data_IF_534053008923
#
_entry.id   IF_534053008923
#
_cell.length_a   1.000
_cell.length_b   1.000
_cell.length_c   1.000
_cell.angle_alpha   90.00
_cell.angle_beta   90.00
_cell.angle_gamma   90.00
#
_symmetry.space_group_name_H-M   'P 1'
#
loop_
_entity.id
_entity.type
_entity.pdbx_description
1 polymer ?
#
# COMPACT_ATOMS: atom_id res chain seq x y z
N UNK A 1 58.93 36.63 40.51
CA UNK A 1 58.29 37.19 39.75
C UNK A 1 57.55 36.39 39.30
N UNK A 2 58.29 35.44 38.37
CA UNK A 2 57.47 34.30 37.32
C UNK A 2 56.58 33.81 37.84
N UNK A 3 56.59 32.30 38.98
CA UNK A 3 55.42 31.72 38.99
C UNK A 3 54.17 32.61 39.49
N UNK A 4 53.87 33.82 39.43
CA UNK A 4 52.42 34.88 39.53
C UNK A 4 51.84 35.35 38.09
N UNK A 5 52.67 34.96 36.85
CA UNK A 5 52.99 34.94 36.11
C UNK A 5 51.72 33.66 35.04
N UNK A 6 52.71 32.75 35.17
CA UNK A 6 52.72 31.37 35.23
C UNK A 6 50.84 31.19 35.50
N UNK A 7 50.85 31.32 36.76
CA UNK A 7 49.56 30.85 37.31
C UNK A 7 48.74 31.83 36.25
N UNK A 8 48.74 32.92 36.30
CA UNK A 8 47.52 33.58 35.76
C UNK A 8 47.43 33.08 34.42
N UNK A 9 48.12 32.93 33.87
CA UNK A 9 47.80 32.00 32.18
C UNK A 9 47.66 30.67 32.29
N UNK A 10 47.89 30.29 33.39
CA UNK A 10 47.25 28.90 33.01
C UNK A 10 45.28 28.83 33.99
N UNK A 11 44.86 29.71 34.63
CA UNK A 11 43.75 30.98 35.27
C UNK A 11 43.06 30.49 33.99
N UNK A 12 43.61 31.81 32.95
CA UNK A 12 42.75 31.97 31.66
C UNK A 12 42.76 31.03 30.86
N UNK A 13 43.43 29.96 30.81
CA UNK A 13 43.12 28.84 29.64
C UNK A 13 42.24 28.04 30.56
N UNK A 14 42.40 27.66 31.66
CA UNK A 14 40.90 26.66 32.15
C UNK A 14 39.75 27.62 32.61
N UNK A 15 39.51 29.28 32.70
CA UNK A 15 38.37 29.69 31.98
C UNK A 15 38.15 29.73 30.86
N UNK A 16 38.99 29.21 30.00
CA UNK A 16 38.61 29.36 28.30
C UNK A 16 37.94 27.59 28.19
N UNK A 17 38.54 26.64 29.00
CA UNK A 17 38.07 25.47 28.98
C UNK A 17 36.48 25.21 29.48
N UNK A 18 36.39 26.02 30.47
CA UNK A 18 35.15 25.93 30.98
C UNK A 18 33.96 26.67 29.90
N UNK A 19 34.63 27.48 29.60
CA UNK A 19 33.60 28.40 28.43
C UNK A 19 33.28 27.10 27.35
N UNK A 20 34.66 26.50 27.10
CA UNK A 20 33.76 25.89 26.04
C UNK A 20 32.76 24.62 26.21
N UNK A 21 33.14 23.80 27.17
CA UNK A 21 32.60 22.89 28.18
C UNK A 21 30.71 23.14 28.55
N UNK A 22 30.73 24.82 28.52
CA UNK A 22 29.57 24.99 29.16
C UNK A 22 28.46 25.23 27.62
N UNK A 23 29.39 25.92 26.56
CA UNK A 23 28.73 25.37 24.77
C UNK A 23 28.30 24.17 24.88
N UNK A 24 29.43 23.10 24.92
CA UNK A 24 29.22 22.13 24.15
C UNK A 24 28.25 21.18 25.28
N UNK A 25 27.81 21.52 26.44
CA UNK A 25 26.94 21.01 27.41
C UNK A 25 25.23 21.35 26.58
N UNK A 26 25.44 22.82 26.49
CA UNK A 26 24.23 23.46 25.95
C UNK A 26 23.63 22.45 24.83
N UNK A 27 24.87 22.87 24.02
CA UNK A 27 24.13 22.22 22.61
C UNK A 27 24.06 20.41 22.89
N UNK A 28 24.77 19.67 23.74
CA UNK A 28 24.27 18.46 23.95
C UNK A 28 22.86 18.20 24.39
N UNK A 29 22.41 19.14 25.60
CA UNK A 29 21.04 19.06 26.11
C UNK A 29 20.12 19.72 25.28
N UNK A 30 20.34 20.35 23.92
CA UNK A 30 19.11 20.69 23.23
C UNK A 30 19.23 19.76 22.24
N UNK A 31 20.48 19.13 21.51
CA UNK A 31 20.26 17.70 21.04
C UNK A 31 19.64 16.42 21.71
N UNK A 32 19.44 16.90 22.58
CA UNK A 32 18.74 15.62 23.49
C UNK A 32 17.45 15.66 23.77
N UNK A 33 17.16 16.93 23.87
CA UNK A 33 15.96 17.27 23.63
C UNK A 33 14.93 17.01 22.35
N UNK A 34 15.87 17.39 21.02
CA UNK A 34 15.37 17.07 19.88
C UNK A 34 15.18 15.32 19.55
N UNK A 35 15.86 14.54 20.09
CA UNK A 35 16.08 13.40 19.82
C UNK A 35 14.79 12.93 21.02
N UNK A 36 14.92 13.02 22.00
CA UNK A 36 13.88 13.03 22.78
C UNK A 36 11.99 13.07 22.29
N UNK A 37 12.04 14.21 21.41
CA UNK A 37 10.94 14.63 20.78
C UNK A 37 10.47 13.96 19.53
N UNK A 38 11.80 13.88 18.93
CA UNK A 38 11.80 12.26 17.54
C UNK A 38 11.38 11.29 18.34
N UNK A 39 12.14 10.33 19.36
CA UNK A 39 11.25 9.42 19.86
C UNK A 39 10.07 9.23 20.22
N UNK A 40 9.18 10.12 21.15
CA UNK A 40 7.93 10.24 20.99
C UNK A 40 7.15 10.49 19.84
N UNK A 41 7.23 11.04 19.31
CA UNK A 41 6.78 11.09 17.68
C UNK A 41 6.67 9.48 17.12
N UNK A 42 8.18 8.80 16.82
CA UNK A 42 7.73 7.93 16.62
C UNK A 42 6.75 6.86 17.36
N UNK A 43 7.39 6.21 18.27
CA UNK A 43 6.03 6.10 19.38
C UNK A 43 5.10 5.86 19.32
N UNK A 44 4.48 7.26 19.27
CA UNK A 44 3.17 7.08 19.10
C UNK A 44 2.68 6.79 17.17
N UNK A 45 3.58 6.76 16.30
CA UNK A 45 3.20 6.22 15.39
C UNK A 45 3.19 4.50 15.04
N UNK A 46 4.27 3.98 16.40
CA UNK A 46 4.06 2.83 16.41
C UNK A 46 2.70 2.04 16.91
N UNK A 47 2.34 2.94 17.58
CA UNK A 47 0.94 2.78 18.57
C UNK A 47 -0.12 2.67 17.34
N UNK A 48 -0.37 3.91 16.80
CA UNK A 48 -1.05 4.21 15.61
C UNK A 48 -1.58 2.84 14.46
N UNK A 49 -0.03 2.46 14.00
CA UNK A 49 -0.08 1.17 12.94
C UNK A 49 -0.58 -0.02 13.50
N UNK A 50 -0.10 -0.08 14.86
CA UNK A 50 -0.38 -1.63 15.77
C UNK A 50 -1.68 -1.63 16.18
N UNK A 51 -2.47 -0.18 16.25
CA UNK A 51 -3.89 -0.21 16.36
C UNK A 51 -4.62 -0.55 14.77
N UNK A 52 -4.21 0.27 13.74
CA UNK A 52 -4.97 -0.46 12.63
C UNK A 52 -4.46 -1.50 11.86
N UNK A 53 -2.69 -2.45 12.24
CA UNK A 53 -3.46 -3.72 11.81
C UNK A 53 -4.11 -4.10 12.63
N UNK A 54 -4.23 -4.21 13.82
CA UNK A 54 -5.43 -4.98 14.65
C UNK A 54 -6.86 -4.93 14.20
N UNK A 55 -7.30 -4.11 13.84
CA UNK A 55 -8.50 -3.13 12.90
C UNK A 55 -8.78 -4.33 11.32
N UNK A 56 -7.85 -4.22 11.11
CA UNK A 56 -7.61 -4.80 9.75
C UNK A 56 -7.91 -6.34 9.89
N UNK A 57 -6.88 -7.18 11.39
CA UNK A 57 -6.98 -8.30 10.96
C UNK A 57 -8.31 -8.74 11.48
N UNK A 58 -8.94 -7.99 12.33
CA UNK A 58 -10.22 -8.19 13.14
C UNK A 58 -11.27 -8.14 11.60
N UNK A 59 -11.67 -7.16 10.87
CA UNK A 59 -12.32 -7.12 9.57
C UNK A 59 -12.06 -8.22 8.70
N UNK A 60 -10.62 -8.89 8.59
CA UNK A 60 -10.04 -9.75 7.69
C UNK A 60 -10.88 -10.76 8.11
N UNK A 61 -10.76 -11.22 9.28
CA UNK A 61 -11.69 -12.50 10.13
C UNK A 61 -13.08 -12.12 9.82
N UNK A 62 -13.36 -10.95 10.25
CA UNK A 62 -15.05 -11.07 10.09
C UNK A 62 -15.74 -11.46 8.40
N UNK A 63 -14.68 -10.99 7.24
CA UNK A 63 -14.94 -11.09 5.86
C UNK A 63 -15.00 -12.39 5.56
N UNK A 64 -13.27 -13.32 6.63
CA UNK A 64 -13.71 -14.35 6.11
C UNK A 64 -14.90 -15.40 6.65
N UNK A 65 -15.27 -15.18 8.05
CA UNK A 65 -16.47 -15.76 8.48
C UNK A 65 -17.98 -15.49 7.55
N UNK A 66 -18.11 -14.29 6.85
CA UNK A 66 -19.00 -13.58 6.11
C UNK A 66 -19.14 -14.57 5.10
N UNK A 67 -17.96 -14.72 4.48
CA UNK A 67 -17.63 -15.68 3.25
C UNK A 67 -18.47 -17.17 3.67
N UNK A 68 -17.55 -17.81 4.79
CA UNK A 68 -17.92 -19.46 5.18
C UNK A 68 -19.38 -19.47 5.12
N UNK A 69 -19.78 -18.49 6.04
CA UNK A 69 -21.43 -18.31 5.87
C UNK A 69 -22.26 -18.42 4.81
N UNK A 70 -21.72 -17.47 3.98
CA UNK A 70 -22.42 -17.65 2.47
C UNK A 70 -21.85 -19.06 1.64
N UNK A 71 -21.02 -19.06 2.02
CA UNK A 71 -20.67 -20.93 1.29
C UNK A 71 -21.19 -22.02 1.57
N UNK A 72 -21.62 -21.95 3.03
CA UNK A 72 -22.08 -22.88 3.94
C UNK A 72 -23.85 -22.96 3.91
N UNK A 73 -24.38 -21.50 3.66
CA UNK A 73 -25.34 -21.31 3.02
C UNK A 73 -26.02 -21.92 2.12
N UNK A 74 -24.94 -21.23 0.86
CA UNK A 74 -25.05 -21.76 -0.35
C UNK A 74 -24.90 -23.29 -0.59
N UNK A 75 -24.35 -24.35 0.03
CA UNK A 75 -24.46 -25.64 0.76
C UNK A 75 -25.73 -26.03 1.07
N UNK A 76 -26.69 -25.57 1.78
CA UNK A 76 -28.13 -25.90 2.37
C UNK A 76 -28.97 -24.84 1.33
N UNK A 77 -28.97 -24.71 0.69
CA UNK A 77 -29.72 -24.38 -0.53
C UNK A 77 -29.51 -25.19 -1.61
N UNK A 78 -28.90 -26.13 -1.75
CA UNK A 78 -28.57 -27.22 -3.07
C UNK A 78 -28.82 -28.17 -2.33
N UNK A 79 -28.73 -28.88 -1.20
CA UNK A 79 -29.04 -29.59 -0.52
C UNK A 79 -30.69 -30.07 -0.21
N UNK A 80 -31.25 -28.79 -0.31
CA UNK A 80 -33.08 -29.17 -0.40
C UNK A 80 -33.57 -28.74 -1.65
N UNK A 81 -32.97 -29.27 -2.94
CA UNK A 81 -33.00 -29.54 -4.59
C UNK A 81 -32.23 -30.61 -4.73
N UNK A 82 -31.31 -31.54 -3.77
CA UNK A 82 -30.63 -32.46 -4.74
C UNK A 82 -31.32 -33.89 -3.60
N UNK A 83 -32.93 -33.83 -3.57
CA UNK A 83 -33.64 -35.04 -2.62
C UNK A 83 -34.84 -36.01 -3.87
N UNK A 84 -35.12 -35.08 -5.25
CA UNK A 84 -35.76 -36.33 -5.92
C UNK A 84 -34.49 -35.92 -7.29
N UNK A 85 -33.92 -37.74 -7.51
CA UNK A 85 -33.75 -38.85 -8.21
C UNK A 85 -32.24 -38.25 -8.50
N UNK A 86 -31.45 -39.30 -7.58
CA UNK A 86 -30.88 -40.32 -8.02
C UNK A 86 -31.14 -40.84 -9.83
N UNK A 87 -30.03 -41.00 -10.73
CA UNK A 87 -29.48 -42.01 -11.19
C UNK A 87 -28.19 -41.25 -12.03
N UNK A 88 -27.41 -41.96 -12.34
CA UNK A 88 -26.46 -41.59 -12.86
C UNK A 88 -26.90 -42.49 -14.49
N UNK A 89 -25.66 -41.86 -15.31
CA UNK A 89 -25.54 -42.32 -16.78
C UNK A 89 -26.33 -41.89 -17.54
N UNK A 90 -25.82 -41.07 -19.00
CA UNK A 90 -25.94 -41.70 -20.11
C UNK A 90 -27.29 -41.62 -20.77
N UNK A 91 -27.84 -40.75 -21.38
CA UNK A 91 -28.90 -40.38 -22.71
C UNK A 91 -29.28 -39.30 -23.52
N UNK A 92 -28.76 -39.37 -24.98
CA UNK A 92 -29.31 -38.57 -25.25
C UNK A 92 -30.97 -38.65 -25.78
N UNK A 93 -31.40 -37.62 -26.50
CA UNK A 93 -32.53 -37.25 -26.75
C UNK A 93 -32.81 -35.79 -27.57
N UNK A 94 -32.21 -35.53 -28.74
CA UNK A 94 -33.38 -35.27 -30.01
C UNK A 94 -34.75 -34.83 -29.58
N UNK A 95 -34.92 -33.44 -30.47
CA UNK A 95 -36.48 -33.07 -30.58
C UNK A 95 -37.62 -34.22 -30.33
N UNK A 96 -38.19 -32.81 -29.32
CA UNK A 96 -39.87 -32.57 -29.59
C UNK A 96 -40.00 -31.18 -29.23
N UNK A 97 -40.87 -30.73 -30.54
CA UNK A 97 -40.65 -28.88 -30.69
C UNK A 97 -42.30 -28.85 -29.71
N UNK A 98 -42.37 -28.16 -29.23
CA UNK A 98 -43.69 -27.52 -28.62
C UNK A 98 -43.94 -26.06 -28.80
N UNK A 99 -44.89 -25.60 -29.27
CA UNK A 99 -44.71 -24.28 -29.97
C UNK A 99 -45.30 -23.38 -28.68
N UNK A 100 -44.28 -22.34 -28.50
CA UNK A 100 -44.30 -21.24 -27.95
C UNK A 100 -42.67 -20.54 -27.67
N UNK A 101 -41.95 -20.33 -28.79
CA UNK A 101 -40.37 -20.04 -28.65
C UNK A 101 -40.46 -19.08 -29.68
N UNK A 102 -40.28 -17.85 -28.70
CA UNK A 102 -40.21 -16.29 -28.91
C UNK A 102 -39.65 -15.55 -27.74
N UNK A 103 -40.08 -15.53 -26.64
CA UNK A 103 -40.08 -14.95 -25.43
C UNK A 103 -38.94 -15.23 -24.54
N UNK A 104 -38.38 -16.48 -24.49
CA UNK A 104 -37.31 -16.41 -23.71
C UNK A 104 -35.93 -16.57 -23.35
N UNK A 105 -35.51 -16.43 -25.06
CA UNK A 105 -34.60 -16.41 -25.72
C UNK A 105 -34.00 -15.46 -25.39
N UNK A 106 -34.12 -13.60 -25.65
CA UNK A 106 -33.92 -13.11 -25.32
C UNK A 106 -33.44 -12.10 -23.69
N UNK A 107 -34.08 -12.67 -22.63
CA UNK A 107 -34.00 -12.70 -21.45
C UNK A 107 -33.46 -13.00 -20.65
N UNK A 108 -32.54 -14.42 -21.41
CA UNK A 108 -31.12 -14.89 -20.86
C UNK A 108 -30.47 -14.80 -21.38
N UNK A 109 -29.54 -13.94 -22.46
CA UNK A 109 -28.80 -12.86 -23.25
C UNK A 109 -28.72 -11.73 -22.84
N UNK A 110 -29.76 -10.72 -22.50
CA UNK A 110 -29.49 -9.71 -21.74
C UNK A 110 -29.42 -9.88 -20.38
N UNK A 111 -29.34 -10.97 -19.55
CA UNK A 111 -28.76 -11.49 -18.29
C UNK A 111 -27.54 -11.55 -18.21
N UNK A 112 -26.80 -12.58 -18.70
CA UNK A 112 -25.58 -12.53 -19.31
C UNK A 112 -25.14 -11.23 -20.11
N UNK A 113 -25.25 -10.68 -20.59
CA UNK A 113 -24.29 -9.53 -20.99
C UNK A 113 -24.18 -8.43 -19.99
N UNK A 114 -25.90 -8.06 -19.25
CA UNK A 114 -25.88 -7.16 -18.31
C UNK A 114 -24.66 -7.60 -16.88
N UNK A 115 -24.94 -9.12 -16.55
CA UNK A 115 -23.51 -9.70 -15.83
C UNK A 115 -21.61 -9.56 -16.06
N UNK A 116 -22.17 -9.16 -17.09
CA UNK A 116 -20.62 -9.19 -18.16
C UNK A 116 -19.83 -7.58 -17.92
N UNK A 117 -21.22 -6.60 -18.19
CA UNK A 117 -20.63 -5.59 -18.39
C UNK A 117 -20.69 -4.94 -17.13
N UNK A 118 -21.26 -5.55 -16.06
CA UNK A 118 -20.84 -5.53 -14.17
C UNK A 118 -19.45 -5.81 -14.12
N UNK A 119 -19.19 -6.58 -14.45
CA UNK A 119 -17.68 -7.32 -14.09
C UNK A 119 -16.63 -6.06 -14.81
N UNK A 120 -16.86 -5.81 -16.30
CA UNK A 120 -16.19 -4.90 -16.79
C UNK A 120 -15.59 -3.84 -16.17
N UNK A 121 -16.82 -3.75 -15.98
CA UNK A 121 -17.43 -1.91 -14.90
C UNK A 121 -16.11 -1.99 -13.61
N UNK A 122 -16.23 -3.06 -13.00
CA UNK A 122 -15.47 -3.21 -12.05
C UNK A 122 -14.36 -3.12 -11.97
N UNK A 123 -13.84 -4.15 -13.04
CA UNK A 123 -12.06 -4.15 -13.78
C UNK A 123 -11.76 -2.64 -13.76
N UNK A 124 -12.31 -1.94 -15.08
CA UNK A 124 -12.10 -0.68 -15.09
C UNK A 124 -12.03 0.32 -13.65
N UNK A 125 -12.93 0.28 -12.63
CA UNK A 125 -12.50 0.77 -12.00
C UNK A 125 -11.40 0.83 -10.72
N UNK A 126 -11.25 -0.50 -10.82
CA UNK A 126 -10.13 -1.51 -10.47
C UNK A 126 -8.62 -0.80 -10.89
N UNK A 127 -8.28 -0.72 -12.32
CA UNK A 127 -7.23 -0.28 -12.99
C UNK A 127 -7.03 0.90 -12.67
N UNK A 128 -8.50 2.09 -12.89
CA UNK A 128 -8.49 3.39 -12.87
C UNK A 128 -7.49 3.48 -11.62
N UNK A 129 -8.38 3.25 -10.20
CA UNK A 129 -7.54 3.28 -8.70
C UNK A 129 -6.68 2.95 -8.63
N UNK A 130 -5.68 1.98 -9.28
CA UNK A 130 -4.07 1.46 -8.90
C UNK A 130 -3.31 2.58 -9.99
N UNK A 131 -3.84 3.03 -10.97
CA UNK A 131 -3.50 4.05 -11.66
C UNK A 131 -3.44 5.06 -10.95
N UNK A 132 -4.62 5.80 -9.99
CA UNK A 132 -4.43 6.89 -9.35
C UNK A 132 -3.24 6.64 -8.52
N UNK A 133 -3.07 5.54 -7.88
CA UNK A 133 -2.25 5.53 -6.65
C UNK A 133 -0.86 5.49 -7.09
N UNK A 134 -0.50 4.47 -8.22
CA UNK A 134 0.52 4.61 -8.77
C UNK A 134 1.39 5.97 -9.20
N UNK A 135 0.38 6.92 -9.68
CA UNK A 135 0.89 8.22 -10.10
C UNK A 135 1.08 9.43 -8.91
N UNK A 136 0.43 8.78 -8.04
CA UNK A 136 0.95 9.51 -6.58
C UNK A 136 1.77 9.13 -5.78
N UNK A 137 2.37 7.67 -6.16
CA UNK A 137 3.86 7.06 -5.57
C UNK A 137 5.07 7.98 -6.58
N UNK A 138 4.83 7.56 -7.52
CA UNK A 138 5.67 8.56 -8.45
C UNK A 138 5.93 9.69 -8.35
N UNK A 139 4.61 10.69 -8.35
CA UNK A 139 5.20 12.30 -7.53
C UNK A 139 5.50 12.03 -6.37
N UNK A 140 5.44 11.34 -5.35
CA UNK A 140 6.23 11.37 -4.35
C UNK A 140 7.78 11.12 -4.20
N UNK A 141 7.75 10.04 -5.11
CA UNK A 141 9.22 9.32 -5.44
C UNK A 141 10.02 10.55 -6.18
N UNK A 142 9.89 11.50 -7.21
CA UNK A 142 10.02 12.73 -8.00
C UNK A 142 10.54 13.58 -7.00
N UNK A 143 9.68 13.58 -5.95
CA UNK A 143 10.02 14.69 -5.29
C UNK A 143 11.46 14.37 -4.38
N UNK A 144 11.05 13.21 -3.73
CA UNK A 144 12.36 12.87 -2.94
C UNK A 144 13.45 12.81 -3.83
N UNK A 145 13.79 12.30 -4.89
CA UNK A 145 14.51 12.31 -6.03
C UNK A 145 15.43 14.04 -6.23
N UNK A 146 14.28 14.67 -6.26
CA UNK A 146 14.84 16.03 -6.37
C UNK A 146 15.59 16.96 -5.19
N UNK A 147 15.06 16.69 -3.86
CA UNK A 147 15.65 16.93 -2.69
C UNK A 147 16.90 15.91 -2.57
N UNK A 148 17.39 15.12 -3.37
CA UNK A 148 18.62 14.05 -3.28
C UNK A 148 19.74 15.51 -3.41
N UNK A 149 20.97 15.60 -2.76
CA UNK A 149 21.92 16.31 -3.32
C UNK A 149 22.27 16.00 -4.56
N UNK A 150 22.51 17.04 -5.60
CA UNK A 150 23.40 16.53 -6.87
C UNK A 150 24.82 15.76 -7.28
N UNK A 151 25.56 16.07 -5.77
CA UNK A 151 26.58 15.93 -6.07
C UNK A 151 26.90 15.17 -4.44
N UNK A 152 26.92 13.49 -4.38
CA UNK A 152 26.27 13.33 -2.94
C UNK A 152 28.45 12.91 -2.90
N UNK A 153 29.13 13.32 -1.40
CA UNK A 153 30.27 12.74 -0.98
C UNK A 153 30.31 11.96 -0.32
N UNK A 154 29.12 10.91 0.16
CA UNK A 154 29.36 9.91 0.68
C UNK A 154 28.63 8.70 -0.02
N UNK A 155 29.45 7.36 -0.70
CA UNK A 155 28.75 6.23 -1.61
C UNK A 155 27.36 5.91 -1.07
N UNK A 156 26.67 6.26 0.16
CA UNK A 156 25.17 6.07 0.44
C UNK A 156 24.10 6.89 -0.58
N UNK A 157 24.49 8.08 -0.40
CA UNK A 157 23.59 9.34 -1.24
C UNK A 157 23.15 8.87 -2.72
N UNK A 158 24.53 8.11 -3.43
CA UNK A 158 24.61 7.79 -5.10
C UNK A 158 24.04 6.86 -4.73
N UNK A 159 23.87 5.57 -3.69
CA UNK A 159 23.54 4.34 -3.60
C UNK A 159 21.77 4.66 -3.69
N UNK A 160 21.36 5.48 -3.07
CA UNK A 160 19.94 6.41 -2.58
C UNK A 160 19.22 6.88 -4.08
N UNK A 161 20.15 7.92 -4.48
CA UNK A 161 19.48 8.20 -5.82
C UNK A 161 19.30 7.37 -7.28
N UNK A 162 20.03 6.16 -7.41
CA UNK A 162 20.16 4.88 -8.38
C UNK A 162 18.97 4.14 -8.20
N UNK A 163 18.45 4.04 -6.78
CA UNK A 163 17.68 3.00 -6.48
C UNK A 163 16.28 4.08 -6.61
N UNK A 164 16.21 5.44 -6.02
CA UNK A 164 14.82 6.06 -6.61
C UNK A 164 15.03 6.33 -8.11
N UNK A 165 16.16 6.55 -8.90
CA UNK A 165 15.72 6.30 -10.23
C UNK A 165 15.46 4.98 -10.91
N UNK A 166 15.95 4.19 -10.27
CA UNK A 166 14.86 2.54 -10.85
C UNK A 166 13.94 2.51 -10.64
N UNK A 167 13.48 2.54 -9.24
CA UNK A 167 12.11 2.73 -8.30
C UNK A 167 11.17 3.39 -9.60
N UNK A 168 11.12 4.87 -10.05
CA UNK A 168 10.46 5.57 -10.83
C UNK A 168 10.46 5.08 -12.37
N UNK A 169 11.94 4.47 -13.34
CA UNK A 169 11.38 3.47 -14.04
C UNK A 169 10.53 2.75 -13.80
N UNK A 170 10.45 1.83 -12.92
CA UNK A 170 9.92 0.83 -12.88
C UNK A 170 8.29 1.48 -12.34
N UNK A 171 7.90 1.87 -11.97
CA UNK A 171 6.60 3.28 -11.67
C UNK A 171 5.83 3.34 -13.01
N UNK A 172 6.75 4.09 -13.95
CA UNK A 172 6.58 4.29 -15.40
C UNK A 172 5.94 3.37 -16.26
N UNK A 173 7.06 2.43 -15.99
CA UNK A 173 6.80 1.04 -17.19
C UNK A 173 5.42 0.15 -16.47
N UNK A 174 4.80 0.17 -15.55
CA UNK A 174 3.75 -0.02 -14.57
C UNK A 174 2.69 0.07 -14.50
N UNK A 175 2.78 1.48 -14.85
CA UNK A 175 1.68 2.88 -15.43
C UNK A 175 1.41 2.95 -16.86
N UNK A 176 2.14 2.93 -17.46
CA UNK A 176 2.35 2.37 -19.10
C UNK A 176 1.44 1.08 -19.51
N UNK A 177 2.00 0.00 -18.66
CA UNK A 177 1.24 -1.49 -18.61
C UNK A 177 -0.09 -1.44 -18.78
N UNK A 178 -0.18 -0.74 -17.52
CA UNK A 178 -2.23 -0.39 -16.97
C UNK A 178 -2.74 0.07 -17.55
N UNK A 179 -2.28 1.18 -18.66
CA UNK A 179 -2.74 2.29 -19.40
C UNK A 179 -2.98 1.80 -20.64
N UNK A 180 -2.36 0.70 -20.88
CA UNK A 180 -2.62 0.10 -22.27
C UNK A 180 -3.50 -1.18 -22.22
N UNK A 181 -3.74 -2.08 -21.03
CA UNK A 181 -4.34 -2.76 -20.41
C UNK A 181 -5.92 -2.12 -20.31
N UNK A 182 -6.20 -0.74 -19.54
CA UNK A 182 -7.47 0.15 -19.51
C UNK A 182 -7.49 0.40 -20.88
N UNK A 183 -6.73 0.54 -22.00
CA UNK A 183 -7.16 0.77 -23.44
C UNK A 183 -7.66 -0.19 -24.24
N UNK A 184 -7.37 -1.41 -24.12
CA UNK A 184 -8.15 -2.66 -24.22
C UNK A 184 -9.03 -3.08 -23.95
N UNK A 185 -9.32 -2.69 -22.76
CA UNK A 185 -10.60 -3.10 -21.71
C UNK A 185 -11.68 -1.85 -21.95
N UNK A 186 -11.28 -1.10 -22.83
CA UNK A 186 -12.61 -0.55 -23.08
C UNK A 186 -12.81 0.03 -24.21
N UNK A 187 -11.87 -0.89 -25.41
CA UNK A 187 -12.43 -1.00 -26.90
C UNK A 187 -13.44 -2.18 -27.11
#
# INVERSE_FOLDING_TARGET
KCALLENKTDTFVLEEKYKKLEIILKDMENEKSIFERACLKNEKIQEDMSREIKDLKNELYECKSKLYTMNKANVYNETNVINHNKKDYNFCYKNEIDKDGLTQHNAKVEQEEITKNFEMTEKISFIEKQLMLLKLEKTSKESELIRCPKYGRKNEEIKKKEFLEKKLQYLDDKINYLNKNLKYIKL
#
